data_IF_236263259342
#
_entry.id   IF_236263259342
#
_cell.length_a   1.000
_cell.length_b   1.000
_cell.length_c   1.000
_cell.angle_alpha   90.00
_cell.angle_beta   90.00
_cell.angle_gamma   90.00
#
_symmetry.space_group_name_H-M   'P 1'
#
loop_
_entity.id
_entity.type
_entity.pdbx_description
1 polymer ?
#
# COMPACT_ATOMS: atom_id res chain seq x y z
N UNK A 1 6.48 -3.66 -9.73
CA UNK A 1 6.49 -3.69 -11.19
C UNK A 1 6.65 -4.82 -11.37
N UNK A 2 6.42 -5.21 -12.72
CA UNK A 2 6.67 -6.47 -13.17
C UNK A 2 7.90 -7.51 -13.35
N UNK A 3 8.63 -6.76 -13.78
CA UNK A 3 9.67 -7.06 -13.40
C UNK A 3 10.41 -7.65 -12.21
N UNK A 4 9.89 -7.41 -10.87
CA UNK A 4 10.48 -7.25 -9.39
C UNK A 4 9.66 -7.93 -8.62
N UNK A 5 8.13 -8.57 -9.29
CA UNK A 5 7.09 -9.46 -9.00
C UNK A 5 7.52 -11.00 -8.91
N UNK A 6 8.09 -11.38 -8.09
CA UNK A 6 8.76 -13.02 -7.46
C UNK A 6 7.63 -13.51 -6.67
N UNK A 7 6.64 -14.35 -7.20
CA UNK A 7 5.78 -15.06 -6.04
C UNK A 7 6.57 -16.61 -6.12
N UNK A 8 7.58 -16.64 -6.45
CA UNK A 8 8.52 -17.78 -5.39
C UNK A 8 8.43 -17.51 -4.39
N UNK A 9 9.75 -16.46 -4.07
CA UNK A 9 10.00 -15.39 -3.02
C UNK A 9 8.80 -15.22 -1.81
N UNK A 10 7.52 -15.10 -2.30
CA UNK A 10 6.41 -14.41 -1.68
C UNK A 10 5.75 -15.98 -1.23
N UNK A 11 5.58 -17.20 -2.39
CA UNK A 11 5.15 -18.09 -1.77
C UNK A 11 6.25 -18.76 -0.68
N UNK A 12 7.30 -18.23 -0.49
CA UNK A 12 7.90 -19.12 1.05
C UNK A 12 8.41 -18.62 1.53
N UNK A 13 7.88 -17.21 1.48
CA UNK A 13 7.80 -16.06 3.13
C UNK A 13 6.81 -15.97 3.71
N UNK A 14 5.53 -16.32 2.94
CA UNK A 14 4.33 -16.57 3.40
C UNK A 14 3.87 -18.17 4.05
N UNK A 15 4.24 -18.94 3.43
CA UNK A 15 4.99 -20.57 4.14
C UNK A 15 5.52 -20.46 5.56
N UNK A 16 6.33 -19.22 5.59
CA UNK A 16 7.38 -19.17 7.09
C UNK A 16 6.18 -18.61 8.02
N UNK A 17 5.50 -17.42 7.65
CA UNK A 17 4.63 -16.29 8.47
C UNK A 17 3.37 -17.87 8.79
N UNK A 18 3.00 -18.50 8.04
CA UNK A 18 2.16 -19.37 7.99
C UNK A 18 2.66 -20.81 9.17
N UNK A 19 3.94 -21.03 8.83
CA UNK A 19 4.38 -21.94 10.14
C UNK A 19 4.67 -20.93 11.60
N UNK A 20 4.60 -20.13 11.45
CA UNK A 20 5.00 -19.17 12.63
C UNK A 20 3.63 -18.62 13.40
N UNK A 21 2.54 -19.06 12.55
CA UNK A 21 1.11 -19.17 13.06
C UNK A 21 0.51 -17.91 12.83
N UNK A 22 0.77 -16.79 11.53
CA UNK A 22 0.11 -15.76 11.54
C UNK A 22 -0.81 -16.11 10.41
N UNK A 23 -1.89 -15.71 10.54
CA UNK A 23 -3.17 -15.95 9.78
C UNK A 23 -3.82 -13.83 8.71
N UNK A 24 -2.95 -13.35 8.89
CA UNK A 24 -2.66 -11.99 8.67
C UNK A 24 -1.84 -11.05 7.71
N UNK A 25 -1.33 -10.79 7.08
CA UNK A 25 -0.45 -9.87 6.48
C UNK A 25 -0.84 -8.70 6.01
N UNK A 26 0.01 -7.46 6.13
CA UNK A 26 -0.37 -6.09 5.92
C UNK A 26 0.59 -5.39 4.70
N UNK A 27 0.15 -5.52 3.67
CA UNK A 27 0.72 -5.07 2.64
C UNK A 27 0.88 -3.53 1.91
N UNK A 28 1.56 -2.95 1.28
CA UNK A 28 1.84 -1.85 0.93
C UNK A 28 1.91 -1.67 -0.73
N UNK A 29 0.70 -1.13 -0.96
CA UNK A 29 0.81 -0.84 -2.20
C UNK A 29 1.39 0.95 -2.60
N UNK A 30 1.90 1.52 -4.39
CA UNK A 30 2.47 2.33 -4.33
C UNK A 30 1.63 3.37 -5.45
N UNK A 31 1.75 4.52 -5.46
CA UNK A 31 0.13 4.80 -6.61
C UNK A 31 1.59 5.22 -7.57
N UNK A 32 2.56 5.56 -7.64
CA UNK A 32 3.13 5.08 -9.05
C UNK A 32 3.45 4.12 -9.57
N UNK A 33 3.28 2.94 -8.91
CA UNK A 33 3.26 1.59 -9.88
C UNK A 33 2.16 1.13 -10.37
N UNK A 34 0.48 1.80 -9.85
CA UNK A 34 -0.50 1.69 -10.07
C UNK A 34 -0.77 3.08 -11.63
N UNK A 35 -0.03 4.45 -11.40
CA UNK A 35 -0.09 5.08 -12.65
C UNK A 35 0.44 4.66 -14.07
N UNK A 36 1.57 3.80 -13.65
CA UNK A 36 2.19 2.71 -14.59
C UNK A 36 1.62 2.08 -15.32
N UNK A 37 1.06 0.99 -14.55
CA UNK A 37 0.56 0.03 -14.80
C UNK A 37 -0.65 -0.60 -14.00
N UNK A 38 -2.01 -0.06 -14.41
CA UNK A 38 -2.92 -0.56 -13.56
C UNK A 38 -3.75 -1.81 -13.51
N UNK A 39 -3.58 -2.00 -14.62
CA UNK A 39 -3.97 -3.44 -15.16
C UNK A 39 -3.25 -4.60 -14.39
N UNK A 40 -1.73 -4.16 -14.57
CA UNK A 40 -0.84 -5.80 -14.42
C UNK A 40 -0.81 -5.32 -12.87
N UNK A 41 -0.96 -4.55 -12.04
CA UNK A 41 -1.28 -4.49 -10.83
C UNK A 41 -2.20 -5.05 -10.21
N UNK A 42 -3.24 -4.90 -10.62
CA UNK A 42 -4.06 -5.97 -9.96
C UNK A 42 -3.83 -7.47 -10.54
N UNK A 43 -3.43 -7.49 -11.90
CA UNK A 43 -3.10 -8.83 -12.01
C UNK A 43 -1.98 -9.42 -10.27
N UNK A 44 -0.91 -9.00 -10.70
CA UNK A 44 0.02 -9.24 -9.72
C UNK A 44 -0.66 -9.08 -8.49
N UNK A 45 -1.62 -8.29 -8.24
CA UNK A 45 -2.15 -8.09 -6.78
C UNK A 45 -2.92 -9.36 -6.52
N UNK A 46 -3.78 -9.88 -7.61
CA UNK A 46 -4.55 -11.08 -7.78
C UNK A 46 -3.75 -12.60 -7.80
N UNK A 47 -2.80 -12.49 -8.29
CA UNK A 47 -1.96 -13.54 -8.20
C UNK A 47 -1.36 -13.81 -6.59
N UNK A 48 -1.07 -12.62 -5.61
CA UNK A 48 -0.55 -12.53 -4.47
C UNK A 48 -1.77 -13.07 -3.58
N UNK A 49 -2.83 -12.06 -3.57
CA UNK A 49 -3.92 -12.90 -3.10
C UNK A 49 -4.34 -14.58 -2.91
N UNK A 50 -4.06 -14.87 -4.04
CA UNK A 50 -4.12 -16.65 -4.72
C UNK A 50 -3.25 -16.89 -3.57
N UNK A 51 -1.78 -16.69 -3.52
CA UNK A 51 -0.78 -16.92 -2.54
C UNK A 51 -1.09 -16.72 -1.29
N UNK A 52 -1.68 -16.10 -1.03
CA UNK A 52 -1.49 -15.66 0.48
C UNK A 52 -2.97 -16.55 1.12
N UNK A 53 -4.02 -16.67 0.55
CA UNK A 53 -4.91 -17.65 0.63
C UNK A 53 -4.47 -19.26 0.58
N UNK A 54 -3.77 -19.41 -0.47
CA UNK A 54 -2.96 -21.26 -0.24
C UNK A 54 -2.25 -21.46 1.09
N UNK A 55 -1.79 -20.12 1.84
CA UNK A 55 -0.92 -20.07 3.20
C UNK A 55 -2.27 -20.34 4.42
N UNK A 56 -3.74 -19.74 4.08
CA UNK A 56 -4.34 -19.11 5.21
C UNK A 56 -4.10 -18.07 5.64
N UNK A 57 -3.52 -17.11 4.58
CA UNK A 57 -3.35 -15.79 5.25
C UNK A 57 -4.13 -14.66 4.44
N UNK A 58 -4.89 -13.88 5.66
CA UNK A 58 -5.78 -12.42 4.87
C UNK A 58 -4.76 -11.19 4.72
N UNK A 59 -5.49 -10.68 3.45
CA UNK A 59 -4.48 -9.50 3.32
C UNK A 59 -5.25 -7.86 3.91
N UNK A 60 -4.25 -7.39 4.58
CA UNK A 60 -4.59 -5.90 4.61
C UNK A 60 -4.04 -4.86 3.74
N UNK A 61 -4.64 -4.43 2.46
CA UNK A 61 -3.55 -3.66 1.74
C UNK A 61 -3.65 -2.31 2.28
N UNK A 62 -2.50 -1.36 1.93
CA UNK A 62 -2.74 0.14 2.75
C UNK A 62 -1.93 0.64 1.18
N UNK A 63 -2.49 1.66 1.05
CA UNK A 63 -2.65 2.75 -0.05
C UNK A 63 -1.62 3.73 0.33
N UNK A 64 -1.53 4.33 1.18
CA UNK A 64 -0.22 5.58 1.71
C UNK A 64 -0.01 5.24 2.63
N UNK A 65 1.69 6.12 2.91
CA UNK A 65 2.28 6.45 3.63
C UNK A 65 3.25 7.40 3.87
N UNK A 66 3.30 7.99 5.05
CA UNK A 66 3.76 9.68 5.01
C UNK A 66 5.53 8.26 5.83
N UNK A 67 5.47 7.29 5.63
CA UNK A 67 6.69 6.70 6.63
C UNK A 67 7.98 6.43 5.48
N UNK A 68 8.70 6.61 5.07
CA UNK A 68 9.94 6.81 4.29
C UNK A 68 11.69 6.07 5.32
N UNK A 69 12.00 5.58 4.32
CA UNK A 69 13.82 5.34 4.87
C UNK A 69 14.45 6.31 4.93
N UNK A 70 15.46 7.01 5.87
CA UNK A 70 15.66 8.52 6.02
C UNK A 70 17.31 8.01 5.11
N UNK A 71 18.08 7.08 4.61
CA UNK A 71 19.02 6.76 4.36
C UNK A 71 19.69 7.06 2.37
N UNK A 72 18.54 7.49 1.80
CA UNK A 72 18.87 7.58 0.37
C UNK A 72 17.62 9.05 -0.36
N UNK A 73 17.93 8.61 -1.78
CA UNK A 73 17.02 9.77 -2.60
C UNK A 73 15.25 9.72 -2.30
N UNK A 74 14.80 10.19 -1.93
CA UNK A 74 13.87 10.55 -0.93
C UNK A 74 12.54 10.83 -2.14
N UNK A 75 12.43 11.16 -3.23
CA UNK A 75 11.69 11.42 -4.08
C UNK A 75 11.43 9.95 -4.72
N UNK A 76 9.83 9.91 -4.64
CA UNK A 76 9.54 8.02 -5.25
C UNK A 76 9.82 8.09 -6.82
N UNK A 77 10.19 7.03 -6.81
CA UNK A 77 10.67 6.67 -8.53
C UNK A 77 10.51 5.28 -8.88
N UNK A 78 10.02 5.08 -9.88
CA UNK A 78 9.66 3.55 -10.89
C UNK A 78 11.05 3.27 -11.25
N UNK A 79 11.46 1.99 -11.12
CA UNK A 79 12.35 1.38 -11.30
C UNK A 79 13.17 0.14 -10.53
N UNK A 80 14.26 0.20 -10.25
CA UNK A 80 14.75 -1.08 -9.61
C UNK A 80 14.88 -0.21 -7.45
N UNK A 81 14.75 -0.42 -6.89
CA UNK A 81 14.80 -0.08 -5.49
C UNK A 81 16.26 -0.25 -5.41
N UNK A 82 16.76 0.41 -4.06
CA UNK A 82 17.95 -0.17 -3.84
C UNK A 82 18.23 -1.15 -2.86
N UNK A 83 18.90 -2.17 -3.06
CA UNK A 83 19.23 -3.57 -1.70
C UNK A 83 19.17 -2.84 -0.54
N UNK A 84 18.16 -3.86 -0.07
CA UNK A 84 17.92 -3.56 1.59
C UNK A 84 19.11 -3.58 2.52
N UNK A 85 19.35 -2.99 3.36
CA UNK A 85 20.81 -3.23 4.50
C UNK A 85 20.48 -3.39 5.27
N UNK A 86 21.96 -4.61 5.75
CA UNK A 86 21.51 -5.68 6.85
C UNK A 86 21.41 -5.12 8.11
N UNK A 87 20.80 -4.84 8.89
CA UNK A 87 20.44 -4.77 10.06
C UNK A 87 19.86 -3.67 9.77
N UNK A 88 19.02 -3.21 9.44
CA UNK A 88 18.55 -1.81 8.76
C UNK A 88 16.73 -1.99 8.53
N UNK A 89 16.11 -2.03 9.87
CA UNK A 89 14.77 -1.85 9.62
C UNK A 89 14.23 -1.29 7.87
N UNK A 90 13.32 -1.71 7.23
CA UNK A 90 12.58 -1.06 6.22
C UNK A 90 13.56 -0.34 5.44
N UNK A 91 14.82 -0.32 5.29
CA UNK A 91 16.12 -0.02 4.47
C UNK A 91 15.21 -0.15 2.74
N UNK A 92 15.33 1.06 1.96
CA UNK A 92 14.84 1.49 0.93
C UNK A 92 12.73 1.52 0.80
N UNK A 93 12.49 1.81 1.95
CA UNK A 93 10.95 2.22 2.20
C UNK A 93 11.00 3.75 1.61
N UNK A 94 9.93 3.65 1.19
CA UNK A 94 9.66 4.98 0.00
C UNK A 94 7.82 5.37 0.50
N UNK A 95 7.89 6.39 0.88
CA UNK A 95 6.67 7.32 1.15
C UNK A 95 5.54 7.57 -0.17
N UNK A 96 3.78 6.92 -0.11
CA UNK A 96 3.21 6.92 -1.18
C UNK A 96 1.97 8.10 -0.43
N UNK A 97 1.67 9.17 -1.13
CA UNK A 97 2.88 9.41 -2.53
C UNK A 97 3.39 10.47 -2.08
N UNK A 98 4.54 10.67 -2.96
CA UNK A 98 5.44 11.27 -2.67
C UNK A 98 5.02 12.78 -2.02
N UNK A 99 5.76 13.78 -1.41
CA UNK A 99 5.71 14.94 -0.67
C UNK A 99 4.93 16.11 -1.71
N UNK A 100 5.64 15.98 -3.30
CA UNK A 100 5.25 16.84 -4.15
C UNK A 100 3.29 16.81 -4.50
N UNK A 101 3.03 15.65 -4.64
CA UNK A 101 2.17 15.04 -5.09
C UNK A 101 0.92 15.27 -3.81
N UNK A 102 1.37 14.71 -2.63
CA UNK A 102 0.35 14.93 -1.20
C UNK A 102 0.38 16.11 -0.89
N UNK A 103 1.15 17.30 -1.65
CA UNK A 103 0.56 18.89 -0.44
C UNK A 103 0.28 19.63 -1.91
N UNK A 104 0.02 19.07 -3.11
CA UNK A 104 -0.06 19.62 -4.30
C UNK A 104 -2.10 19.16 -4.81
N UNK A 105 -3.05 19.72 -4.34
CA UNK A 105 -4.29 19.24 -4.67
C UNK A 105 -4.86 18.85 -5.92
N UNK A 106 -4.14 19.79 -6.76
CA UNK A 106 -4.49 19.12 -8.37
C UNK A 106 -4.04 17.73 -8.52
N UNK A 107 -3.15 17.61 -8.00
CA UNK A 107 -3.12 15.73 -7.96
C UNK A 107 -3.81 14.69 -7.42
N UNK A 108 -4.65 15.50 -6.18
CA UNK A 108 -5.01 14.01 -5.41
C UNK A 108 -6.53 13.80 -6.39
N UNK A 109 -6.87 14.14 -7.67
CA UNK A 109 -7.81 13.23 -8.04
C UNK A 109 -7.49 12.21 -8.76
N UNK A 110 -6.04 12.06 -9.46
CA UNK A 110 -5.30 11.00 -9.57
C UNK A 110 -5.03 9.37 -8.57
N UNK A 111 -4.86 10.05 -7.08
CA UNK A 111 -5.25 9.51 -6.01
C UNK A 111 -6.53 8.89 -5.48
N UNK A 112 -7.46 9.70 -5.54
CA UNK A 112 -8.71 9.17 -5.75
C UNK A 112 -9.08 8.25 -6.79
N UNK A 113 -8.54 8.48 -7.83
CA UNK A 113 -9.39 7.49 -9.07
C UNK A 113 -8.35 5.57 -8.96
N UNK A 114 -7.27 6.29 -8.41
CA UNK A 114 -6.11 4.96 -7.68
C UNK A 114 -6.93 4.16 -6.31
N UNK A 115 -7.26 4.90 -5.72
CA UNK A 115 -7.74 4.34 -4.59
C UNK A 115 -9.15 3.66 -5.00
N UNK A 116 -9.95 4.01 -5.42
CA UNK A 116 -11.32 3.69 -6.06
C UNK A 116 -10.75 2.79 -7.06
N UNK A 117 -10.00 2.70 -8.13
CA UNK A 117 -9.59 1.35 -9.44
C UNK A 117 -9.53 -0.10 -8.33
N UNK A 118 -8.67 0.09 -7.41
CA UNK A 118 -8.18 -0.71 -6.81
C UNK A 118 -9.07 -1.40 -5.78
N UNK A 119 -9.66 -0.81 -4.71
CA UNK A 119 -10.87 -1.18 -3.90
C UNK A 119 -12.25 -1.57 -5.11
N UNK A 120 -12.39 -1.15 -6.36
CA UNK A 120 -13.94 -1.75 -6.90
C UNK A 120 -13.24 -3.09 -7.43
N UNK A 121 -12.09 -3.21 -8.02
CA UNK A 121 -11.76 -4.81 -8.24
C UNK A 121 -11.50 -5.56 -7.64
N UNK A 122 -11.59 -5.74 -5.95
CA UNK A 122 -11.65 -6.49 -4.95
C UNK A 122 -12.54 -6.32 -4.40
N UNK A 123 -13.80 -5.45 -4.57
CA UNK A 123 -14.93 -5.14 -3.32
C UNK A 123 -15.44 -5.78 -2.29
N UNK A 124 -15.45 -7.19 -3.35
CA UNK A 124 -15.77 -8.81 -2.45
C UNK A 124 -15.15 -9.50 -2.48
N UNK A 125 -14.08 -9.62 -2.61
CA UNK A 125 -12.72 -10.52 -2.61
C UNK A 125 -12.64 -11.00 -1.25
N UNK A 126 -12.71 -12.27 -0.84
CA UNK A 126 -13.09 -12.72 0.71
C UNK A 126 -11.50 -12.96 1.36
N UNK A 127 -10.55 -13.07 0.34
CA UNK A 127 -8.94 -12.99 0.65
C UNK A 127 -8.51 -11.28 1.46
N UNK A 128 -9.28 -10.20 1.11
CA UNK A 128 -8.72 -9.28 2.29
C UNK A 128 -9.89 -9.26 3.61
N UNK A 129 -8.94 -9.00 4.21
CA UNK A 129 -9.51 -8.77 5.68
C UNK A 129 -9.90 -7.66 5.87
N UNK A 130 -9.55 -6.20 5.32
CA UNK A 130 -9.98 -4.92 5.27
C UNK A 130 -9.18 -3.75 4.55
N UNK A 131 -9.21 -2.66 4.03
CA UNK A 131 -8.52 -1.77 3.54
C UNK A 131 -7.94 -0.86 4.54
N UNK A 132 -6.45 -0.64 4.05
CA UNK A 132 -5.90 0.37 5.13
C UNK A 132 -5.65 1.76 4.41
N UNK A 133 -6.04 3.12 4.41
CA UNK A 133 -6.11 3.77 3.29
C UNK A 133 -4.60 4.54 3.85
N UNK A 134 -3.93 4.60 5.34
CA UNK A 134 -2.99 5.87 5.35
C UNK A 134 -2.51 5.62 6.45
N UNK A 135 -0.98 5.17 6.45
CA UNK A 135 -0.10 4.82 7.10
C UNK A 135 0.74 5.85 8.03
N UNK A 136 0.52 6.30 8.98
CA UNK A 136 0.87 7.52 9.75
C UNK A 136 0.75 8.87 9.33
N UNK A 137 0.10 9.21 8.50
CA UNK A 137 -0.50 10.55 7.98
C UNK A 137 -0.24 11.84 8.75
N UNK A 138 -0.05 11.64 9.92
CA UNK A 138 0.48 12.50 10.94
C UNK A 138 1.81 12.51 10.92
N UNK A 139 3.21 11.68 10.58
CA UNK A 139 4.32 12.43 10.06
C UNK A 139 4.67 13.38 9.10
N UNK A 140 4.73 14.53 9.38
CA UNK A 140 5.13 15.63 8.37
C UNK A 140 7.07 15.70 8.46
N UNK A 141 7.64 15.15 8.97
CA UNK A 141 8.92 14.80 8.91
C UNK A 141 10.33 14.65 7.59
N UNK A 142 9.17 14.40 6.45
CA UNK A 142 9.52 14.57 4.88
C UNK A 142 8.55 15.50 3.84
N UNK A 143 8.13 16.74 5.12
CA UNK A 143 7.24 17.39 4.13
C UNK A 143 5.98 17.52 3.71
N UNK A 144 5.44 15.61 4.09
CA UNK A 144 4.14 15.50 3.35
C UNK A 144 3.26 16.16 4.43
N UNK A 145 2.33 17.11 3.97
CA UNK A 145 1.04 17.35 4.66
C UNK A 145 -0.05 16.74 4.02
N UNK A 146 -0.24 15.53 4.80
CA UNK A 146 -1.44 14.86 4.20
C UNK A 146 -2.96 14.44 4.77
N UNK A 147 -2.96 15.08 6.03
CA UNK A 147 -3.80 15.19 6.86
C UNK A 147 -5.27 15.98 5.94
N UNK A 148 -4.81 17.08 5.04
CA UNK A 148 -6.10 17.63 4.51
C UNK A 148 -6.30 16.89 2.97
N UNK A 149 -5.44 16.09 2.65
CA UNK A 149 -5.81 14.69 1.68
C UNK A 149 -6.65 13.47 2.24
N UNK A 150 -6.89 13.80 3.02
CA UNK A 150 -7.41 12.60 3.88
C UNK A 150 -8.90 12.33 4.08
N UNK A 151 -9.37 13.43 3.09
CA UNK A 151 -11.00 13.02 2.89
C UNK A 151 -11.40 11.53 1.67
N UNK A 152 -10.21 10.75 2.60
CA UNK A 152 -10.25 9.19 0.87
C UNK A 152 -11.42 8.58 1.69
N UNK A 153 -11.61 8.56 2.61
CA UNK A 153 -13.19 7.34 3.40
C UNK A 153 -14.08 7.70 2.56
N UNK A 154 -14.45 9.44 2.22
CA UNK A 154 -16.49 8.78 1.23
C UNK A 154 -15.89 8.28 0.05
N UNK A 155 -14.78 8.25 -0.50
CA UNK A 155 -13.84 7.78 -1.85
C UNK A 155 -14.18 6.08 -1.42
N UNK A 156 -13.56 5.44 -0.96
CA UNK A 156 -13.24 3.87 -0.10
C UNK A 156 -14.74 3.38 -0.01
N UNK A 157 -15.83 4.36 0.69
CA UNK A 157 -17.34 3.85 1.40
C UNK A 157 -17.64 4.10 -0.52
N UNK A 158 -17.72 4.77 -1.41
CA UNK A 158 -18.29 5.01 -2.29
C UNK A 158 -17.69 3.72 -3.28
N UNK A 159 -17.25 2.82 -3.19
CA UNK A 159 -16.69 1.87 -3.71
C UNK A 159 -17.38 0.71 -3.09
N UNK A 160 -18.35 0.45 -1.96
CA UNK A 160 -19.35 -0.09 -1.39
C UNK A 160 -18.25 -1.74 -0.83
N UNK A 161 -17.30 -1.48 -0.36
CA UNK A 161 -16.57 -2.92 -0.37
C UNK A 161 -17.25 -3.66 0.87
N UNK A 162 -17.15 -4.83 1.13
CA UNK A 162 -17.85 -5.79 1.94
C UNK A 162 -16.91 -5.58 3.24
N UNK A 163 -15.54 -5.07 3.27
CA UNK A 163 -14.59 -4.99 4.09
C UNK A 163 -14.62 -3.87 5.32
N UNK A 164 -14.49 -3.94 6.11
CA UNK A 164 -13.67 -2.79 6.71
C UNK A 164 -12.53 -1.51 5.90
N UNK A 165 -12.78 -0.36 6.38
CA UNK A 165 -12.44 0.68 5.80
C UNK A 165 -11.68 1.31 6.75
N UNK A 166 -10.51 1.57 6.98
CA UNK A 166 -9.66 2.46 7.83
C UNK A 166 -8.60 2.94 7.83
N UNK A 167 -8.24 4.55 9.02
CA UNK A 167 -7.66 5.16 8.74
C UNK A 167 -7.11 5.37 10.40
N UNK A 168 -6.02 5.15 10.75
CA UNK A 168 -4.90 5.55 12.06
C UNK A 168 -4.79 7.44 12.18
N UNK A 169 -5.61 7.96 12.40
CA UNK A 169 -5.85 9.78 13.25
C UNK A 169 -5.11 9.25 13.84
N UNK A 170 -3.97 10.41 14.50
CA UNK A 170 -3.63 11.24 15.22
C UNK A 170 -4.40 12.25 16.02
N UNK A 171 -5.61 12.04 16.92
CA UNK A 171 -6.55 12.78 17.39
C UNK A 171 -5.27 13.62 18.28
N UNK A 172 -5.04 14.85 18.28
CA UNK A 172 -4.20 15.78 19.65
C UNK A 172 -5.64 16.51 20.08
N UNK A 173 -5.20 15.81 21.37
CA UNK A 173 -6.06 16.90 22.52
C UNK A 173 -5.63 18.14 22.51
#
# INVERSE_FOLDING_TARGET
QAESFDPATIDRELGWAQGLGFNTVRVFFHDLVWEADPAGLKDRFDAFLTIAKKHGIRVMPTFFTNGCYHGFDRVPKLGPQPAPIPGVHNSGWVQSPGAASVNDPSTWGRLEKYVSDMIGAFAKDDRILLWYLYNEPWITTKGAQSLPCCDGFRLARAAAPTHAVDLVLHLRE
#
